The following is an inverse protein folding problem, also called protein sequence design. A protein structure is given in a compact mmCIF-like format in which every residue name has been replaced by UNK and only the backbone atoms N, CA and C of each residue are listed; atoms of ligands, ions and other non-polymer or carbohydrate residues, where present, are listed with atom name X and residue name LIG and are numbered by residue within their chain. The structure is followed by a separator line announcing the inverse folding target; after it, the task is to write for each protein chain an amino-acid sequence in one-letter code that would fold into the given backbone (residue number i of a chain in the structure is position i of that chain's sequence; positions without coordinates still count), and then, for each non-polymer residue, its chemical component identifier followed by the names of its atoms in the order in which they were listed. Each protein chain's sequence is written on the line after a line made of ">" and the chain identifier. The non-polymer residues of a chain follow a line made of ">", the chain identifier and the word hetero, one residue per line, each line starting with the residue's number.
data_IF_405614254593
#
_entry.id   IF_405614254593
#
_cell.length_a   1.000
_cell.length_b   1.000
_cell.length_c   1.000
_cell.angle_alpha   90.00
_cell.angle_beta   90.00
_cell.angle_gamma   90.00
#
_symmetry.space_group_name_H-M   'P 1'
#
loop_
_entity.id
_entity.type
_entity.pdbx_description
1 polymer ?
#
# COMPACT_ATOMS: atom_id res chain seq x y z
N UNK A 1 6.58 -6.54 10.87
CA UNK A 1 5.98 -5.64 10.03
C UNK A 1 6.39 -3.96 10.21
N UNK A 2 6.83 -3.40 9.25
CA UNK A 2 6.90 -2.06 9.56
C UNK A 2 5.23 -1.58 9.95
N UNK A 3 5.04 -0.43 9.97
CA UNK A 3 4.05 -0.30 10.88
C UNK A 3 3.33 0.85 9.47
N UNK A 4 4.06 1.28 8.38
CA UNK A 4 3.64 1.61 7.23
C UNK A 4 3.31 0.75 5.73
N UNK A 5 2.40 0.37 5.67
CA UNK A 5 1.85 -0.60 4.90
C UNK A 5 1.56 -0.05 3.71
N UNK A 6 2.29 -0.70 2.23
CA UNK A 6 1.42 -0.55 0.98
C UNK A 6 1.29 -1.38 0.28
N UNK A 7 -0.06 -1.80 -0.41
CA UNK A 7 -0.41 -2.73 -1.52
C UNK A 7 -0.23 -2.05 -3.16
N UNK A 8 0.37 -2.82 -3.60
CA UNK A 8 0.67 -2.41 -5.26
C UNK A 8 0.29 -3.56 -6.04
N UNK A 9 -0.20 -3.20 -7.05
CA UNK A 9 -1.21 -4.11 -8.21
C UNK A 9 -1.85 -3.34 -9.28
N UNK A 10 -2.42 -4.28 -10.36
CA UNK A 10 -3.36 -3.58 -11.45
C UNK A 10 -4.63 -3.55 -10.61
N UNK A 11 -5.89 -2.57 -11.20
CA UNK A 11 -6.85 -2.81 -10.98
C UNK A 11 -7.46 -4.25 -10.92
N UNK A 12 -8.71 -4.76 -9.86
CA UNK A 12 -8.87 -6.18 -9.96
C UNK A 12 -7.91 -7.09 -9.76
N UNK A 13 -7.01 -6.96 -8.99
CA UNK A 13 -6.43 -8.10 -7.91
C UNK A 13 -6.84 -8.10 -6.70
N UNK A 14 -7.59 -7.78 -6.88
CA UNK A 14 -7.82 -8.22 -5.22
C UNK A 14 -7.22 -7.83 -3.97
N UNK A 15 -6.65 -6.17 -4.71
CA UNK A 15 -5.53 -5.50 -3.68
C UNK A 15 -6.59 -4.85 -2.29
N UNK A 16 -8.01 -4.72 -2.82
CA UNK A 16 -8.52 -3.86 -1.46
C UNK A 16 -9.05 -4.69 -0.65
N UNK A 17 -9.49 -6.04 -0.61
CA UNK A 17 -10.06 -7.34 -0.47
C UNK A 17 -8.75 -7.91 0.62
N UNK A 18 -7.06 -8.01 0.17
CA UNK A 18 -6.34 -8.07 0.93
C UNK A 18 -5.84 -7.32 2.01
N UNK A 19 -5.91 -5.75 1.63
CA UNK A 19 -5.67 -4.77 2.88
C UNK A 19 -6.85 -4.54 3.58
N UNK A 20 -8.28 -5.10 3.54
CA UNK A 20 -8.92 -4.97 4.24
C UNK A 20 -8.92 -5.98 5.31
N UNK A 21 -8.42 -6.39 4.82
CA UNK A 21 -8.04 -8.21 5.57
C UNK A 21 -6.52 -7.41 6.91
N UNK A 22 -6.21 -7.18 6.08
CA UNK A 22 -4.88 -6.91 6.65
C UNK A 22 -5.04 -5.67 7.47
N UNK A 23 -5.73 -4.60 7.16
CA UNK A 23 -6.27 -3.51 8.37
C UNK A 23 -6.96 -3.94 9.59
N UNK A 24 -7.88 -5.16 9.32
CA UNK A 24 -8.16 -5.42 10.36
C UNK A 24 -7.87 -6.33 11.55
N UNK A 25 -6.97 -7.29 11.20
CA UNK A 25 -6.31 -7.74 11.49
C UNK A 25 -4.81 -6.94 12.75
N UNK A 26 -4.64 -5.89 11.89
CA UNK A 26 -3.87 -5.22 12.57
C UNK A 26 -4.26 -4.04 13.48
N UNK A 27 -5.22 -3.31 13.20
CA UNK A 27 -6.30 -2.83 14.26
C UNK A 27 -5.26 -1.46 13.17
N UNK A 28 -5.30 -1.55 11.82
CA UNK A 28 -4.68 -0.14 11.48
C UNK A 28 -6.28 0.03 10.65
N UNK A 29 -6.33 1.41 10.06
CA UNK A 29 -7.07 2.22 9.05
C UNK A 29 -6.34 1.64 7.75
N UNK A 30 -7.63 1.73 6.54
CA UNK A 30 -7.30 1.62 5.69
C UNK A 30 -7.40 3.29 4.41
N UNK A 31 -6.50 3.37 3.69
CA UNK A 31 -6.47 4.53 2.65
C UNK A 31 -6.37 4.03 1.45
N UNK A 32 -7.38 4.05 0.58
CA UNK A 32 -7.84 3.64 -0.77
C UNK A 32 -7.18 4.36 -1.61
N UNK A 33 -6.46 4.33 -3.09
CA UNK A 33 -6.72 5.12 -4.26
C UNK A 33 -5.52 5.81 -3.92
N UNK A 34 -3.95 5.44 -3.60
CA UNK A 34 -3.17 6.56 -3.23
C UNK A 34 -2.38 7.04 -4.70
N UNK A 35 -2.79 8.54 -5.07
CA UNK A 35 -2.40 8.38 -6.57
C UNK A 35 -0.89 8.82 -6.56
N UNK A 36 -0.22 8.69 -5.70
CA UNK A 36 1.55 8.41 -6.28
C UNK A 36 2.16 7.92 -4.68
N UNK A 37 3.30 8.26 -5.34
CA UNK A 37 4.70 7.90 -4.27
C UNK A 37 4.93 9.41 -3.62
N UNK A 38 4.97 10.23 -4.60
CA UNK A 38 5.05 11.64 -4.18
C UNK A 38 4.70 11.90 -3.19
N UNK A 39 3.00 11.87 -3.14
CA UNK A 39 1.94 11.75 -2.16
C UNK A 39 2.15 11.17 -1.26
N UNK A 40 2.70 10.02 -1.26
CA UNK A 40 2.65 9.01 0.32
C UNK A 40 3.84 9.30 1.25
N UNK A 41 4.92 9.65 0.39
CA UNK A 41 6.12 9.97 0.93
C UNK A 41 5.87 11.37 2.05
N UNK A 42 4.99 12.25 1.14
CA UNK A 42 4.52 13.22 2.34
C UNK A 42 3.63 13.40 2.96
N UNK A 43 2.80 12.50 2.83
CA UNK A 43 1.34 12.05 4.01
C UNK A 43 1.53 11.08 4.25
N UNK A 44 2.38 10.14 4.39
CA UNK A 44 2.30 8.90 4.77
C UNK A 44 2.36 8.76 6.39
N UNK A 45 1.08 8.11 7.00
CA UNK A 45 0.89 8.13 8.75
C UNK A 45 1.54 6.63 8.84
N UNK A 46 1.86 6.05 10.06
CA UNK A 46 2.08 5.41 10.47
C UNK A 46 0.72 4.48 11.28
N UNK A 47 0.36 3.25 11.49
CA UNK A 47 -0.20 2.33 11.70
C UNK A 47 -1.58 2.44 10.63
N UNK A 48 -0.90 2.27 9.40
CA UNK A 48 -2.44 2.77 8.42
C UNK A 48 -2.06 1.58 7.11
N UNK A 49 -2.77 0.97 6.11
CA UNK A 49 -2.73 0.02 5.34
C UNK A 49 -3.36 1.19 4.01
N UNK A 50 -1.90 1.25 3.15
CA UNK A 50 -2.43 2.22 1.42
C UNK A 50 -2.47 1.12 0.72
N UNK A 51 -3.33 1.44 -0.15
CA UNK A 51 -3.50 0.62 -1.26
C UNK A 51 -3.47 1.81 -2.49
N UNK A 52 -2.94 1.65 -3.56
CA UNK A 52 -2.29 2.13 -4.49
C UNK A 52 -2.74 0.85 -6.37
N UNK A 53 -3.17 2.05 -7.43
CA UNK A 53 -3.13 1.43 -8.92
C UNK A 53 -2.22 2.21 -9.37
N UNK A 54 -1.73 2.99 -8.82
CA UNK A 54 -0.92 4.01 -9.49
C UNK A 54 0.72 3.72 -9.56
N UNK A 55 0.98 2.99 -8.03
CA UNK A 55 2.30 3.20 -7.64
C UNK A 55 3.23 2.18 -8.66
N UNK A 56 4.27 1.69 -8.77
CA UNK A 56 4.95 0.85 -9.67
C UNK A 56 5.94 0.49 -8.36
N UNK A 57 6.33 -1.16 -8.48
CA UNK A 57 7.29 -1.55 -7.57
C UNK A 57 8.58 -0.87 -7.78
N UNK A 58 9.02 -0.54 -8.78
CA UNK A 58 10.17 0.35 -8.82
C UNK A 58 10.11 1.57 -8.07
N UNK A 59 9.00 2.40 -8.13
CA UNK A 59 8.73 4.09 -7.39
C UNK A 59 8.87 3.28 -5.85
N UNK A 60 8.01 2.48 -5.27
CA UNK A 60 8.21 1.70 -4.29
C UNK A 60 9.36 1.86 -3.63
N UNK A 61 10.79 0.78 -4.52
CA UNK A 61 11.56 0.74 -3.71
C UNK A 61 12.53 1.51 -3.53
N UNK A 62 12.36 2.98 -4.49
CA UNK A 62 13.10 4.40 -4.25
C UNK A 62 12.87 5.23 -3.38
N UNK A 63 11.71 5.38 -3.32
CA UNK A 63 10.92 6.78 -2.36
C UNK A 63 10.58 5.94 -1.61
N UNK A 64 9.83 4.23 -1.29
CA UNK A 64 8.75 3.81 0.22
C UNK A 64 9.95 2.96 0.46
N UNK A 65 10.75 3.05 1.19
CA UNK A 65 11.53 2.36 1.62
C UNK A 65 11.78 1.77 3.27
N UNK A 66 10.91 3.02 3.94
CA UNK A 66 9.99 2.33 5.16
C UNK A 66 8.84 1.51 5.42
N UNK A 67 8.35 1.29 4.40
CA UNK A 67 7.21 0.37 3.82
C UNK A 67 7.51 -0.98 3.68
N UNK A 68 6.44 -1.43 4.06
CA UNK A 68 6.06 -3.07 3.88
C UNK A 68 5.25 -2.87 2.31
N UNK A 69 6.13 -3.32 1.21
CA UNK A 69 5.07 -3.33 -0.06
C UNK A 69 5.07 -4.37 -0.42
N UNK A 70 3.67 -4.87 -0.35
CA UNK A 70 3.40 -6.06 -0.90
C UNK A 70 2.66 -6.20 -2.02
N UNK A 71 2.97 -6.36 -3.32
CA UNK A 71 2.85 -6.79 -4.94
C UNK A 71 1.74 -7.49 -5.32
N UNK A 72 0.84 -7.24 -5.47
CA UNK A 72 -0.17 -8.29 -6.11
C UNK A 72 -0.49 -8.55 -7.28
N UNK A 73 -0.60 -9.71 -8.05
CA UNK A 73 -0.65 -9.73 -9.07
C UNK A 73 -1.61 -10.82 -9.27
N UNK A 74 -1.99 -10.88 -10.71
CA UNK A 74 -3.22 -11.59 -11.24
C UNK A 74 -3.02 -12.43 -12.27
N UNK A 75 -2.38 -13.92 -11.45
CA UNK A 75 -1.67 -15.02 -12.11
C UNK A 75 -2.69 -15.77 -12.87
#
# INVERSE_FOLDING_TARGET
>A
MKEKILIIGRPGTGKTDLANVLAELMNYDLVDEVPSAQWLFVNAEPRKVYVSNSITKAEATVYLRNFTVIAVSNL
#
